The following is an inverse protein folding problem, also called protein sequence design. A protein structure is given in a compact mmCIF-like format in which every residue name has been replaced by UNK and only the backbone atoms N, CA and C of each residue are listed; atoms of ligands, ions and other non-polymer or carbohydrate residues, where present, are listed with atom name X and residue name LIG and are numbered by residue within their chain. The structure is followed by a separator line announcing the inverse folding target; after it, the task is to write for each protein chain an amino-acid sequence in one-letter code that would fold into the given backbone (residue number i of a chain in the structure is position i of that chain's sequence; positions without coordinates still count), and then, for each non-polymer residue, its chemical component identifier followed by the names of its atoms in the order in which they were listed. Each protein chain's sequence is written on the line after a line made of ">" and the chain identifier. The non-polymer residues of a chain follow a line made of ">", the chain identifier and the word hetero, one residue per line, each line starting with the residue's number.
data_IF_392832941863
#
_entry.id   IF_392832941863
#
_cell.length_a   1.000
_cell.length_b   1.000
_cell.length_c   1.000
_cell.angle_alpha   90.00
_cell.angle_beta   90.00
_cell.angle_gamma   90.00
#
_symmetry.space_group_name_H-M   'P 1'
#
loop_
_entity.id
_entity.type
_entity.pdbx_description
1 polymer ?
#
# COMPACT_ATOMS: atom_id res chain seq x y z
N UNK A 1 13.73 -15.13 21.26
CA UNK A 1 12.16 -16.51 20.77
C UNK A 1 12.24 -15.05 19.68
N UNK A 2 12.06 -15.59 18.45
CA UNK A 2 11.93 -14.71 17.24
C UNK A 2 9.78 -14.63 16.91
N UNK A 3 9.51 -13.48 16.63
CA UNK A 3 8.28 -13.99 16.50
C UNK A 3 7.63 -12.81 15.15
N UNK A 4 7.29 -13.22 13.96
CA UNK A 4 7.09 -12.19 12.88
C UNK A 4 5.85 -12.03 12.96
N UNK A 5 5.34 -11.04 12.68
CA UNK A 5 4.39 -10.45 13.34
C UNK A 5 3.74 -9.93 11.67
N UNK A 6 2.75 -9.87 11.14
CA UNK A 6 2.58 -9.92 9.51
C UNK A 6 0.76 -9.29 9.95
N UNK A 7 0.84 -7.87 9.13
CA UNK A 7 -0.37 -7.40 8.65
C UNK A 7 -0.70 -7.49 6.85
N UNK A 8 -1.83 -8.40 6.81
CA UNK A 8 -2.12 -8.95 5.39
C UNK A 8 -2.83 -7.94 4.36
N UNK A 9 -2.33 -7.40 3.42
CA UNK A 9 -2.26 -6.66 2.23
C UNK A 9 -1.98 -7.32 0.68
N UNK A 10 -3.05 -6.91 0.08
CA UNK A 10 -2.67 -7.23 -1.28
C UNK A 10 -1.76 -6.45 -2.13
N UNK A 11 -1.82 -5.46 -1.67
CA UNK A 11 0.00 -4.42 -2.10
C UNK A 11 0.66 -4.89 -1.35
N UNK A 12 0.63 -4.94 -0.18
CA UNK A 12 2.09 -5.11 0.25
C UNK A 12 1.54 -5.90 1.75
N UNK A 13 2.74 -6.69 2.34
CA UNK A 13 2.26 -7.34 3.49
C UNK A 13 3.53 -6.34 4.54
N UNK A 14 2.94 -5.59 5.60
CA UNK A 14 3.73 -5.19 6.93
C UNK A 14 3.95 -5.99 7.52
N UNK A 15 5.54 -5.88 8.10
CA UNK A 15 5.86 -7.14 9.12
C UNK A 15 6.74 -6.47 10.26
N UNK A 16 6.44 -6.80 11.25
CA UNK A 16 7.08 -6.70 12.30
C UNK A 16 8.22 -8.10 12.89
N UNK A 17 9.56 -8.18 12.61
CA UNK A 17 10.22 -9.36 13.33
C UNK A 17 10.41 -8.80 14.73
N UNK A 18 10.36 -9.20 16.03
CA UNK A 18 10.68 -9.19 17.01
C UNK A 18 11.40 -9.97 17.48
N UNK A 19 12.27 -10.11 18.39
CA UNK A 19 12.94 -10.89 19.08
C UNK A 19 13.12 -10.19 20.61
N UNK A 20 12.68 -11.77 21.45
CA UNK A 20 12.20 -11.54 22.80
C UNK A 20 12.90 -12.44 23.78
N UNK A 21 13.00 -11.68 24.69
CA UNK A 21 13.52 -12.78 25.84
C UNK A 21 12.34 -12.39 26.84
N UNK A 22 12.79 -13.16 28.20
CA UNK A 22 11.96 -13.49 29.32
C UNK A 22 11.45 -12.16 30.06
N UNK A 23 12.24 -10.80 29.57
CA UNK A 23 11.95 -9.64 30.20
C UNK A 23 11.86 -8.40 29.61
N UNK A 24 11.81 -8.68 28.37
CA UNK A 24 12.12 -7.69 27.09
C UNK A 24 11.99 -8.02 25.73
N UNK A 25 11.39 -6.98 24.78
CA UNK A 25 11.56 -7.11 23.36
C UNK A 25 12.48 -5.97 22.53
N UNK A 26 13.19 -6.58 20.91
CA UNK A 26 13.48 -5.20 20.71
C UNK A 26 12.79 -5.97 19.12
N UNK A 27 12.88 -4.77 18.40
CA UNK A 27 12.56 -4.97 17.03
C UNK A 27 13.75 -5.14 15.93
N UNK A 28 14.22 -6.84 15.24
CA UNK A 28 15.38 -6.85 14.08
C UNK A 28 14.94 -6.17 13.08
N UNK A 29 13.63 -6.63 12.27
CA UNK A 29 13.32 -6.25 11.54
C UNK A 29 11.93 -5.62 11.53
N UNK A 30 11.82 -4.26 10.55
CA UNK A 30 10.12 -4.05 10.65
C UNK A 30 9.96 -3.25 9.23
N UNK A 31 8.94 -3.62 8.42
CA UNK A 31 8.91 -2.81 6.74
C UNK A 31 7.68 -3.31 6.60
N UNK A 32 7.68 -3.22 5.12
CA UNK A 32 6.79 -4.10 4.14
C UNK A 32 7.47 -5.08 3.21
N UNK A 33 6.87 -6.26 2.23
CA UNK A 33 6.98 -6.43 1.44
C UNK A 33 5.93 -6.09 -0.27
N UNK A 34 6.51 -5.54 -0.71
CA UNK A 34 5.95 -5.09 -2.18
C UNK A 34 5.44 -6.38 -2.96
N UNK A 35 4.07 -6.66 -3.10
CA UNK A 35 3.51 -7.27 -3.71
C UNK A 35 2.92 -7.11 -5.07
N UNK A 36 3.00 -6.13 -5.32
CA UNK A 36 2.72 -5.51 -6.32
C UNK A 36 4.18 -4.80 -7.55
N UNK A 37 5.03 -5.00 -7.14
CA UNK A 37 5.91 -3.85 -7.90
C UNK A 37 5.61 -2.59 -8.40
N UNK A 38 5.27 -2.26 -7.52
CA UNK A 38 4.43 -0.65 -8.00
C UNK A 38 5.39 -0.04 -8.44
N UNK A 39 5.77 0.77 -9.65
CA UNK A 39 6.67 1.46 -10.39
C UNK A 39 6.49 2.50 -9.91
N UNK A 40 7.64 3.55 -9.34
CA UNK A 40 7.72 4.70 -8.85
C UNK A 40 8.61 5.29 -9.65
N UNK A 41 7.99 6.36 -10.53
CA UNK A 41 8.70 7.44 -11.54
C UNK A 41 9.23 8.89 -10.54
N UNK A 42 10.50 9.51 -10.58
CA UNK A 42 11.33 10.35 -9.94
C UNK A 42 10.33 11.66 -11.14
N UNK A 43 10.47 12.80 -10.48
CA UNK A 43 9.83 14.11 -11.24
C UNK A 43 10.74 14.45 -11.95
N UNK A 44 10.93 14.60 -13.39
CA UNK A 44 12.35 15.06 -14.31
C UNK A 44 12.57 17.00 -13.49
N UNK A 45 11.50 17.47 -13.15
CA UNK A 45 11.40 19.02 -12.60
C UNK A 45 12.17 19.69 -11.82
N UNK A 46 12.60 20.62 -11.65
CA UNK A 46 13.47 21.71 -10.72
C UNK A 46 13.09 22.05 -9.39
N UNK A 47 13.03 22.08 -8.32
CA UNK A 47 13.17 23.17 -7.24
C UNK A 47 13.51 24.18 -7.58
N UNK A 48 12.83 25.15 -7.83
CA UNK A 48 13.35 26.90 -8.13
C UNK A 48 13.76 27.40 -6.96
N UNK A 49 12.98 27.70 -5.82
CA UNK A 49 13.71 27.83 -4.72
C UNK A 49 15.21 27.04 -4.37
N UNK A 50 15.41 25.95 -4.36
CA UNK A 50 16.41 25.18 -4.12
C UNK A 50 17.54 25.05 -5.26
N UNK A 51 17.37 25.49 -5.98
CA UNK A 51 18.00 24.73 -7.41
C UNK A 51 18.42 23.14 -7.61
N UNK A 52 17.69 22.37 -6.96
CA UNK A 52 17.77 21.12 -6.76
C UNK A 52 16.66 20.01 -7.73
N UNK A 53 17.15 19.07 -7.87
CA UNK A 53 16.16 18.41 -8.49
C UNK A 53 15.06 18.23 -8.07
N UNK A 54 13.76 17.94 -8.40
CA UNK A 54 12.50 17.45 -7.66
C UNK A 54 12.28 16.30 -6.95
N UNK A 55 12.09 15.94 -5.79
CA UNK A 55 12.35 14.74 -4.84
C UNK A 55 10.81 14.24 -5.06
N UNK A 56 10.05 14.17 -5.76
CA UNK A 56 8.63 14.21 -5.71
C UNK A 56 8.82 13.06 -6.74
N UNK A 57 7.60 11.86 -6.78
CA UNK A 57 7.08 10.60 -7.18
C UNK A 57 6.32 11.26 -8.18
N UNK A 58 6.61 11.33 -9.58
CA UNK A 58 5.33 11.90 -10.66
C UNK A 58 4.66 10.97 -10.67
N UNK A 59 3.36 11.88 -10.74
CA UNK A 59 2.04 11.48 -11.21
C UNK A 59 1.62 11.63 -12.61
N UNK A 60 2.18 12.16 -13.41
CA UNK A 60 1.97 12.21 -15.04
C UNK A 60 2.96 11.73 -15.65
N UNK A 61 2.96 11.29 -17.28
CA UNK A 61 4.34 11.28 -17.94
C UNK A 61 4.00 11.45 -19.59
N UNK A 62 4.80 12.28 -20.31
CA UNK A 62 4.51 11.80 -21.85
C UNK A 62 5.94 11.91 -22.52
N UNK A 63 6.14 11.39 -23.39
CA UNK A 63 7.44 11.44 -24.12
C UNK A 63 8.37 10.92 -22.82
N UNK A 64 8.24 9.33 -22.55
CA UNK A 64 9.56 9.01 -21.29
C UNK A 64 10.14 9.97 -20.59
N UNK A 65 9.10 11.27 -20.19
CA UNK A 65 9.25 12.21 -18.93
C UNK A 65 8.35 12.12 -18.19
N UNK A 66 8.51 12.10 -16.93
CA UNK A 66 7.70 12.35 -15.57
C UNK A 66 7.59 13.59 -14.73
N UNK A 67 6.36 13.52 -14.37
CA UNK A 67 5.94 14.54 -13.77
C UNK A 67 5.22 14.67 -12.50
N UNK A 68 5.79 15.54 -11.33
CA UNK A 68 4.69 15.37 -10.36
C UNK A 68 3.59 16.80 -10.71
N UNK A 69 2.60 17.00 -10.01
CA UNK A 69 1.15 17.95 -10.00
C UNK A 69 1.90 18.93 -10.11
N UNK A 70 3.15 19.63 -9.55
CA UNK A 70 3.57 20.86 -9.76
C UNK A 70 4.05 21.21 -10.97
N UNK A 71 4.71 19.94 -11.30
CA UNK A 71 5.85 20.83 -12.36
C UNK A 71 4.83 19.71 -13.77
N UNK A 72 4.15 18.91 -13.63
CA UNK A 72 3.18 18.85 -15.01
C UNK A 72 1.96 20.42 -15.02
N UNK A 73 2.28 20.90 -14.59
CA UNK A 73 1.40 22.19 -14.77
C UNK A 73 2.20 23.59 -15.64
N UNK A 74 3.08 22.87 -15.77
CA UNK A 74 4.57 23.48 -16.51
C UNK A 74 5.06 23.31 -17.53
N UNK A 75 4.33 22.07 -18.34
CA UNK A 75 4.15 21.53 -19.41
C UNK A 75 3.56 22.12 -20.02
N UNK A 76 4.16 21.84 -21.76
CA UNK A 76 2.80 22.73 -22.70
C UNK A 76 1.87 21.72 -22.66
N UNK A 77 1.72 20.49 -22.75
CA UNK A 77 0.55 19.53 -22.35
C UNK A 77 -0.78 19.77 -21.37
N UNK A 78 -1.50 19.52 -21.47
CA UNK A 78 -2.98 19.56 -20.63
C UNK A 78 -2.94 18.30 -19.52
N UNK A 79 -2.81 18.66 -18.28
CA UNK A 79 -3.19 17.72 -17.55
C UNK A 79 -4.78 17.10 -17.38
N UNK A 80 -5.15 15.40 -17.43
CA UNK A 80 -6.01 15.36 -17.47
C UNK A 80 -6.93 14.74 -16.45
N UNK A 81 -8.24 15.18 -16.54
CA UNK A 81 -9.14 14.65 -14.82
C UNK A 81 -9.64 13.23 -15.41
N UNK A 82 -10.33 13.35 -14.20
CA UNK A 82 -10.59 11.36 -13.84
C UNK A 82 -11.61 11.13 -14.58
N UNK A 83 -12.52 12.13 -15.36
CA UNK A 83 -13.18 11.52 -16.17
C UNK A 83 -12.32 10.97 -17.50
N UNK A 84 -11.46 11.67 -18.00
CA UNK A 84 -10.32 11.45 -19.17
C UNK A 84 -9.62 10.39 -18.93
N UNK A 85 -9.80 9.51 -17.67
CA UNK A 85 -9.18 7.91 -17.76
C UNK A 85 -9.31 7.34 -18.76
N UNK A 86 -8.50 6.60 -19.26
CA UNK A 86 -8.46 5.55 -20.05
C UNK A 86 -9.92 4.91 -19.93
N UNK A 87 -10.00 3.96 -18.62
CA UNK A 87 -11.23 3.02 -18.41
C UNK A 87 -12.34 3.88 -18.70
N UNK A 88 -12.15 4.70 -17.82
CA UNK A 88 -13.79 5.22 -17.72
C UNK A 88 -14.10 5.70 -19.46
N UNK A 89 -13.67 6.08 -19.90
CA UNK A 89 -13.68 6.60 -21.46
C UNK A 89 -14.11 5.16 -22.26
N UNK A 90 -13.37 4.09 -21.56
CA UNK A 90 -13.58 2.86 -22.75
C UNK A 90 -15.35 2.16 -21.91
N UNK A 91 -15.51 2.44 -20.55
CA UNK A 91 -16.70 2.03 -20.18
C UNK A 91 -17.87 2.76 -20.27
N UNK A 92 -17.74 4.02 -20.54
CA UNK A 92 -18.56 5.24 -20.38
C UNK A 92 -19.73 4.70 -21.88
N UNK A 93 -21.08 5.43 -21.39
CA UNK A 93 -22.05 5.44 -22.57
C UNK A 93 -21.94 6.52 -23.78
N UNK A 94 -22.82 6.42 -24.47
CA UNK A 94 -22.61 7.31 -25.95
C UNK A 94 -23.00 8.51 -25.75
N UNK A 95 -23.60 9.04 -24.65
CA UNK A 95 -23.94 10.19 -24.96
C UNK A 95 -22.91 11.19 -23.43
N UNK A 96 -22.36 10.23 -22.30
CA UNK A 96 -21.34 10.85 -22.10
C UNK A 96 -20.32 11.29 -22.58
N UNK A 97 -19.76 10.37 -23.40
CA UNK A 97 -18.91 10.54 -25.10
C UNK A 97 -19.03 11.65 -26.05
N UNK A 98 -20.08 12.26 -25.74
CA UNK A 98 -20.57 13.43 -26.36
C UNK A 98 -20.40 14.78 -25.24
N UNK A 99 -20.91 14.64 -24.70
CA UNK A 99 -20.69 15.51 -23.47
C UNK A 99 -19.13 15.68 -23.28
N UNK A 100 -18.15 14.86 -23.26
CA UNK A 100 -16.89 14.66 -22.70
C UNK A 100 -15.73 15.51 -24.40
N UNK A 101 -16.42 14.96 -25.35
CA UNK A 101 -15.99 15.86 -27.01
C UNK A 101 -16.93 17.44 -26.51
N UNK A 102 -17.50 17.54 -26.18
CA UNK A 102 -18.08 19.12 -26.47
C UNK A 102 -17.45 19.99 -25.19
N UNK A 103 -17.40 19.06 -23.67
CA UNK A 103 -16.47 19.75 -22.76
C UNK A 103 -15.17 20.11 -22.47
N UNK A 104 -14.35 19.38 -23.51
CA UNK A 104 -13.25 19.73 -24.37
C UNK A 104 -13.39 20.04 -25.50
N UNK A 105 -13.65 20.43 -26.22
CA UNK A 105 -13.68 21.10 -27.84
C UNK A 105 -12.96 19.63 -28.50
N UNK A 106 -13.29 18.99 -28.74
CA UNK A 106 -12.80 17.50 -29.16
C UNK A 106 -13.88 18.07 -30.62
N UNK A 107 -12.90 18.08 -31.35
CA UNK A 107 -13.71 18.79 -33.04
C UNK A 107 -14.05 17.09 -33.94
N UNK A 108 -15.50 16.89 -34.28
CA UNK A 108 -15.32 15.48 -34.65
C UNK A 108 -15.63 16.24 -36.25
N UNK A 109 -15.51 14.89 -37.10
CA UNK A 109 -15.29 14.77 -38.68
C UNK A 109 -17.14 15.61 -38.83
N UNK A 110 -16.50 16.92 -39.98
CA UNK A 110 -17.92 17.36 -40.29
C UNK A 110 -18.91 16.34 -41.21
N UNK A 111 -17.97 15.55 -42.14
CA UNK A 111 -18.35 15.03 -43.01
C UNK A 111 -19.26 13.24 -42.42
N UNK A 112 -19.39 13.16 -41.49
CA UNK A 112 -19.72 12.12 -41.14
C UNK A 112 -21.24 12.16 -39.96
N UNK A 113 -22.51 12.09 -40.51
CA UNK A 113 -23.60 11.99 -40.52
C UNK A 113 -24.05 11.51 -39.25
N UNK A 114 -23.33 10.29 -38.58
CA UNK A 114 -23.53 9.35 -37.60
C UNK A 114 -22.44 8.69 -37.19
N UNK A 115 -21.73 9.05 -35.96
CA UNK A 115 -20.63 8.46 -35.53
C UNK A 115 -20.77 7.90 -34.38
N UNK A 116 -20.45 6.78 -34.18
CA UNK A 116 -20.64 5.38 -32.98
C UNK A 116 -19.87 5.43 -31.86
N UNK A 117 -20.48 4.73 -31.00
CA UNK A 117 -19.47 4.90 -29.65
C UNK A 117 -18.09 4.61 -29.87
N UNK A 118 -17.41 3.65 -30.37
CA UNK A 118 -16.19 3.51 -30.73
C UNK A 118 -15.66 4.80 -31.62
N UNK A 119 -15.99 5.24 -32.58
CA UNK A 119 -15.66 6.42 -32.89
C UNK A 119 -15.20 7.03 -32.10
N UNK A 120 -16.17 7.91 -31.16
CA UNK A 120 -15.89 8.91 -30.18
C UNK A 120 -15.23 8.10 -28.93
N UNK A 121 -14.70 7.11 -28.35
CA UNK A 121 -13.50 6.29 -28.06
C UNK A 121 -11.90 6.96 -28.41
N UNK A 122 -12.32 6.67 -30.17
CA UNK A 122 -10.78 7.00 -30.80
C UNK A 122 -10.48 8.20 -30.68
N UNK A 123 -11.57 9.31 -31.16
CA UNK A 123 -11.25 10.64 -31.01
C UNK A 123 -10.94 11.28 -29.92
N UNK A 124 -11.26 10.96 -28.64
CA UNK A 124 -11.11 11.03 -27.25
C UNK A 124 -9.45 10.27 -26.88
N UNK A 125 -9.06 9.46 -27.29
CA UNK A 125 -7.80 8.90 -27.02
C UNK A 125 -6.65 9.63 -27.59
N UNK A 126 -7.23 10.07 -29.22
CA UNK A 126 -6.03 10.71 -29.98
C UNK A 126 -6.08 12.17 -29.58
N UNK A 127 -7.11 12.67 -29.28
CA UNK A 127 -6.87 13.91 -28.59
C UNK A 127 -5.72 14.15 -27.19
N UNK A 128 -5.97 13.43 -26.49
CA UNK A 128 -5.37 12.88 -25.47
C UNK A 128 -4.04 12.53 -25.50
N UNK A 129 -3.46 11.58 -26.24
CA UNK A 129 -2.34 11.23 -26.96
C UNK A 129 -2.00 12.15 -27.70
N UNK A 130 -2.43 13.39 -28.27
CA UNK A 130 -1.35 14.28 -28.83
C UNK A 130 -1.55 15.66 -27.64
N UNK A 131 -2.23 15.98 -27.31
CA UNK A 131 -2.43 17.56 -26.32
C UNK A 131 -2.35 17.46 -24.86
N UNK A 132 -2.88 16.06 -23.88
CA UNK A 132 -2.21 15.50 -22.91
C UNK A 132 -1.40 15.39 -22.21
N UNK A 133 -0.86 15.34 -20.59
CA UNK A 133 0.06 13.82 -20.56
C UNK A 133 -1.22 12.96 -19.88
N UNK A 134 -0.53 12.05 -19.44
CA UNK A 134 -0.67 10.55 -19.17
C UNK A 134 -0.97 10.36 -17.57
N UNK A 135 -1.87 9.98 -17.06
CA UNK A 135 -1.56 9.37 -15.36
C UNK A 135 -0.01 8.16 -15.97
N UNK A 136 0.31 8.13 -14.74
CA UNK A 136 1.36 7.02 -14.40
C UNK A 136 0.62 5.87 -13.81
N UNK A 137 0.56 5.13 -14.80
CA UNK A 137 -0.05 3.73 -14.49
C UNK A 137 0.42 3.20 -13.40
N UNK A 138 -0.56 2.58 -12.42
CA UNK A 138 -0.61 2.39 -11.02
C UNK A 138 -1.01 0.94 -11.71
N UNK A 139 -0.91 -0.26 -10.39
CA UNK A 139 -0.95 -1.33 -10.72
C UNK A 139 -2.36 -1.48 -9.50
N UNK A 140 -3.46 -2.76 -10.97
CA UNK A 140 -4.37 -2.84 -10.05
C UNK A 140 -3.96 -4.06 -9.51
N UNK A 141 -4.45 -4.29 -8.15
CA UNK A 141 -4.74 -5.79 -7.67
C UNK A 141 -5.78 -6.78 -8.02
N UNK A 142 -6.49 -6.42 -8.70
CA UNK A 142 -7.28 -7.34 -8.81
C UNK A 142 -7.08 -8.00 -10.48
N UNK A 143 -5.98 -7.82 -10.70
CA UNK A 143 -5.19 -7.77 -12.04
C UNK A 143 -4.03 -8.87 -12.35
N UNK A 144 -3.69 -8.94 -10.96
CA UNK A 144 -2.57 -9.85 -10.41
C UNK A 144 -3.60 -11.47 -9.90
N UNK A 145 -2.70 -12.45 -10.76
CA UNK A 145 -3.37 -13.88 -10.03
C UNK A 145 -3.11 -13.88 -8.90
N UNK A 146 -3.20 -14.80 -8.28
CA UNK A 146 -2.85 -15.65 -7.03
C UNK A 146 -1.57 -16.39 -6.77
N UNK A 147 -1.40 -16.71 -8.15
CA UNK A 147 -0.12 -18.04 -8.12
C UNK A 147 0.96 -16.85 -8.23
N UNK A 148 0.59 -15.60 -9.15
CA UNK A 148 1.73 -14.34 -8.99
C UNK A 148 2.17 -13.65 -7.38
N UNK A 149 0.81 -13.72 -6.61
CA UNK A 149 1.26 -13.32 -5.56
C UNK A 149 1.84 -14.29 -4.62
N UNK A 150 1.80 -16.14 -4.69
CA UNK A 150 2.52 -16.47 -3.89
C UNK A 150 3.79 -16.19 -4.09
N UNK A 151 4.03 -16.28 -5.65
CA UNK A 151 5.75 -16.32 -5.56
C UNK A 151 5.93 -14.84 -5.34
N UNK A 152 5.44 -13.98 -5.35
CA UNK A 152 6.32 -12.90 -4.83
C UNK A 152 6.19 -12.68 -3.21
N UNK A 153 5.22 -13.58 -2.47
CA UNK A 153 5.57 -13.32 -1.35
C UNK A 153 6.34 -13.90 -0.96
N UNK A 154 6.83 -15.72 -1.59
CA UNK A 154 7.82 -16.55 -1.13
C UNK A 154 8.88 -15.86 -1.27
N UNK A 155 9.44 -14.85 -2.28
CA UNK A 155 10.55 -14.12 -2.51
C UNK A 155 10.58 -13.14 -1.52
N UNK A 156 9.87 -12.84 -0.99
CA UNK A 156 9.66 -11.53 -0.26
C UNK A 156 10.49 -12.22 1.24
N UNK A 157 9.38 -13.80 1.65
CA UNK A 157 9.65 -13.69 3.00
C UNK A 157 11.06 -14.38 2.76
N UNK A 158 11.56 -15.40 1.78
CA UNK A 158 12.85 -15.74 1.59
C UNK A 158 14.36 -14.55 1.80
N UNK A 159 14.15 -13.29 0.76
CA UNK A 159 14.65 -12.61 0.88
C UNK A 159 14.70 -12.07 3.07
N UNK A 160 13.55 -11.47 3.21
CA UNK A 160 13.44 -10.99 4.33
C UNK A 160 14.18 -11.81 5.73
N UNK A 161 14.13 -13.10 5.28
CA UNK A 161 14.18 -14.21 6.31
C UNK A 161 15.42 -14.78 6.11
N UNK A 162 16.49 -14.37 5.51
CA UNK A 162 17.60 -15.00 5.04
C UNK A 162 18.55 -15.27 6.15
N UNK A 163 18.91 -16.36 6.43
CA UNK A 163 19.42 -16.60 7.68
C UNK A 163 19.01 -16.63 9.26
N UNK A 164 17.29 -16.70 8.90
CA UNK A 164 16.53 -15.88 10.15
C UNK A 164 15.80 -17.38 10.22
N UNK A 165 15.84 -17.86 11.72
CA UNK A 165 14.80 -19.13 11.78
C UNK A 165 13.85 -18.28 12.50
N UNK A 166 12.61 -18.21 12.44
CA UNK A 166 11.35 -18.13 12.95
C UNK A 166 10.52 -18.66 13.70
N UNK A 167 10.67 -18.57 15.28
CA UNK A 167 9.84 -19.46 16.05
C UNK A 167 8.86 -19.02 16.22
N UNK A 168 8.00 -18.52 15.83
CA UNK A 168 6.36 -18.38 15.79
C UNK A 168 6.24 -16.78 15.01
N UNK A 169 5.16 -17.25 14.02
CA UNK A 169 4.92 -16.27 13.28
C UNK A 169 2.84 -16.13 13.21
N UNK A 170 2.85 -15.05 13.65
CA UNK A 170 1.35 -14.46 13.55
C UNK A 170 0.92 -13.55 12.66
N UNK A 171 -0.20 -14.24 12.27
CA UNK A 171 -0.85 -13.34 10.73
C UNK A 171 -1.98 -13.06 11.11
N UNK A 172 -2.84 -11.59 11.43
CA UNK A 172 -3.82 -10.90 10.97
C UNK A 172 -4.71 -11.53 10.28
N UNK A 173 -5.91 -12.18 10.82
CA UNK A 173 -6.87 -12.96 10.41
C UNK A 173 -7.77 -11.91 8.98
N UNK A 174 -7.77 -12.31 8.57
CA UNK A 174 -8.71 -11.88 7.39
C UNK A 174 -10.20 -12.02 7.31
N UNK A 175 -11.07 -11.15 7.66
CA UNK A 175 -12.42 -12.12 7.92
C UNK A 175 -13.51 -11.37 7.09
N UNK A 176 -14.57 -12.20 6.29
CA UNK A 176 -15.76 -11.65 5.22
C UNK A 176 -15.12 -11.66 4.40
N UNK A 177 -16.49 -11.99 3.35
CA UNK A 177 -16.85 -12.44 1.60
C UNK A 177 -15.72 -10.94 0.99
N UNK A 178 -15.71 -9.79 1.62
CA UNK A 178 -14.61 -8.71 0.42
C UNK A 178 -13.58 -8.94 0.84
N UNK A 179 -12.91 -9.94 1.48
CA UNK A 179 -11.50 -9.71 1.69
C UNK A 179 -11.24 -11.73 1.38
N UNK A 180 -12.14 -12.27 0.16
CA UNK A 180 -11.50 -13.60 0.16
C UNK A 180 -9.93 -13.42 -0.86
N UNK A 181 -9.78 -13.07 -1.37
CA UNK A 181 -8.40 -12.76 -2.05
C UNK A 181 -7.29 -12.76 -0.92
N UNK A 182 -7.80 -11.64 0.12
CA UNK A 182 -6.43 -11.90 1.27
C UNK A 182 -6.66 -12.96 2.23
N UNK A 183 -7.99 -13.17 2.49
CA UNK A 183 -7.91 -14.56 3.54
C UNK A 183 -6.97 -16.08 2.63
N UNK A 184 -7.15 -15.63 1.30
CA UNK A 184 -6.59 -16.38 0.51
C UNK A 184 -4.20 -16.83 0.35
N UNK A 185 -4.30 -15.07 0.78
CA UNK A 185 -3.11 -14.64 0.46
C UNK A 185 -2.57 -15.21 2.23
N UNK A 186 -3.42 -15.06 3.24
CA UNK A 186 -2.95 -15.54 4.53
C UNK A 186 -3.06 -16.91 4.72
N UNK A 187 -3.89 -17.96 3.58
CA UNK A 187 -3.58 -19.41 3.48
C UNK A 187 -2.25 -19.85 3.05
N UNK A 188 -1.93 -18.95 1.93
CA UNK A 188 -0.37 -18.33 1.41
C UNK A 188 1.05 -18.35 2.17
N UNK A 189 0.88 -17.78 3.09
CA UNK A 189 1.53 -17.38 4.01
C UNK A 189 1.64 -18.46 5.20
N UNK A 190 0.62 -19.35 5.40
CA UNK A 190 0.60 -20.17 6.64
C UNK A 190 1.27 -21.24 5.87
N UNK A 191 0.73 -21.83 4.68
CA UNK A 191 1.50 -22.73 3.76
C UNK A 191 2.95 -22.90 3.81
N UNK A 192 3.78 -21.69 3.36
CA UNK A 192 4.67 -21.36 3.30
C UNK A 192 5.72 -21.18 4.41
N UNK A 193 5.22 -20.53 5.94
CA UNK A 193 5.69 -20.92 7.30
C UNK A 193 5.89 -22.33 7.91
N UNK A 194 4.79 -23.14 7.17
CA UNK A 194 4.67 -24.67 7.61
C UNK A 194 5.86 -25.61 6.76
N UNK A 195 6.13 -25.13 5.55
CA UNK A 195 6.87 -25.45 4.52
C UNK A 195 8.35 -24.84 4.97
N UNK A 196 8.24 -24.34 5.76
CA UNK A 196 9.85 -23.58 6.21
C UNK A 196 10.02 -24.58 7.88
N UNK A 197 9.14 -25.36 8.04
CA UNK A 197 9.21 -25.98 9.41
C UNK A 197 8.99 -24.77 10.70
N UNK A 198 7.87 -23.82 10.10
CA UNK A 198 7.76 -22.75 11.79
C UNK A 198 7.08 -23.61 12.60
N UNK A 199 7.53 -23.79 13.49
CA UNK A 199 6.70 -24.46 14.74
C UNK A 199 5.26 -24.20 15.83
N UNK A 200 5.06 -22.52 15.31
CA UNK A 200 3.96 -21.96 15.75
C UNK A 200 3.59 -20.97 14.62
N UNK A 201 2.25 -21.08 14.29
CA UNK A 201 1.43 -20.15 13.11
C UNK A 201 0.40 -19.92 13.83
N UNK A 202 -0.11 -18.78 14.02
CA UNK A 202 -1.46 -18.34 14.72
C UNK A 202 -1.78 -17.25 14.22
N UNK A 203 -3.20 -17.36 14.10
CA UNK A 203 -4.14 -16.16 13.34
C UNK A 203 -4.89 -15.56 14.35
N UNK A 204 -4.42 -13.80 14.11
CA UNK A 204 -4.82 -13.17 15.41
C UNK A 204 -5.64 -11.95 14.76
N UNK A 205 -7.06 -11.98 15.54
CA UNK A 205 -7.82 -11.02 15.30
C UNK A 205 -7.30 -9.40 15.28
N UNK A 206 -7.91 -8.81 14.21
CA UNK A 206 -7.69 -7.12 14.23
C UNK A 206 -8.59 -6.40 15.15
N UNK A 207 -8.98 -6.81 15.91
CA UNK A 207 -9.60 -6.39 16.80
C UNK A 207 -8.72 -6.26 18.46
N UNK A 208 -7.89 -6.68 18.53
CA UNK A 208 -7.03 -7.16 19.65
C UNK A 208 -5.94 -6.03 19.57
N UNK A 209 -5.45 -5.34 18.34
CA UNK A 209 -4.25 -4.54 18.38
C UNK A 209 -4.29 -3.29 19.06
N UNK A 210 -5.65 -2.53 19.47
CA UNK A 210 -6.38 -1.77 20.02
C UNK A 210 -6.83 -1.76 21.30
N UNK A 211 -7.07 -2.89 21.84
CA UNK A 211 -7.94 -3.34 22.54
C UNK A 211 -7.87 -2.61 24.17
N UNK A 212 -6.53 -2.19 24.20
CA UNK A 212 -6.13 -1.93 25.37
C UNK A 212 -6.61 -0.28 25.48
N UNK A 213 -6.63 0.94 24.03
CA UNK A 213 -6.68 2.00 24.40
C UNK A 213 -8.08 2.28 23.25
N UNK A 214 -8.82 1.23 23.26
CA UNK A 214 -10.36 1.95 23.07
C UNK A 214 -11.16 2.00 24.28
N UNK A 215 -12.09 2.93 23.84
CA UNK A 215 -13.04 2.59 24.83
C UNK A 215 -14.05 2.31 24.43
N UNK A 216 -15.38 1.77 25.76
CA UNK A 216 -16.18 1.19 24.87
C UNK A 216 -17.40 1.72 23.65
N UNK A 217 -17.01 3.11 23.63
CA UNK A 217 -17.92 3.74 22.00
C UNK A 217 -17.50 3.10 20.85
N UNK A 218 -18.28 3.06 19.86
CA UNK A 218 -18.31 2.54 18.97
C UNK A 218 -16.75 3.79 17.81
N UNK A 219 -15.91 3.22 17.67
CA UNK A 219 -15.22 4.14 17.21
C UNK A 219 -14.94 3.60 15.03
N UNK A 220 -15.00 4.69 14.26
CA UNK A 220 -15.07 4.57 12.61
C UNK A 220 -13.62 3.48 12.57
N UNK A 221 -13.68 3.63 11.56
CA UNK A 221 -12.16 3.02 10.88
C UNK A 221 -11.22 3.70 10.80
N UNK A 222 -11.41 5.23 9.86
CA UNK A 222 -10.59 6.38 9.88
C UNK A 222 -9.98 6.70 11.01
N UNK A 223 -10.99 6.79 12.08
CA UNK A 223 -10.19 6.34 14.04
C UNK A 223 -9.08 6.24 14.71
N UNK A 224 -9.58 4.82 14.53
CA UNK A 224 -8.78 3.43 15.00
C UNK A 224 -7.37 3.55 13.51
N UNK A 225 -7.45 4.10 12.82
CA UNK A 225 -5.85 4.12 12.32
C UNK A 225 -4.92 5.27 12.73
N UNK A 226 -5.73 6.54 13.06
CA UNK A 226 -5.00 7.42 13.62
C UNK A 226 -4.31 7.20 15.01
N UNK A 227 -5.91 6.73 15.67
CA UNK A 227 -5.20 5.91 17.43
C UNK A 227 -3.63 4.93 17.14
N UNK A 228 -4.07 4.14 16.13
CA UNK A 228 -3.02 3.01 15.81
C UNK A 228 -1.29 3.93 15.59
N UNK A 229 -1.70 4.63 14.82
CA UNK A 229 -0.30 5.33 14.46
C UNK A 229 0.30 5.87 15.77
N UNK A 230 -0.76 6.69 16.72
CA UNK A 230 -0.37 7.70 17.74
C UNK A 230 0.35 6.56 18.98
N UNK A 231 -0.60 5.54 19.16
CA UNK A 231 -0.39 4.19 19.84
C UNK A 231 1.11 3.91 20.01
N UNK A 232 1.36 3.39 18.48
CA UNK A 232 2.78 3.18 17.98
C UNK A 232 3.84 4.31 18.50
N UNK A 233 3.64 5.50 18.25
CA UNK A 233 4.43 6.36 18.15
C UNK A 233 4.76 6.85 20.24
N UNK A 234 4.26 6.78 21.13
CA UNK A 234 3.52 6.21 22.57
C UNK A 234 4.70 5.05 22.82
N UNK A 235 4.29 4.15 22.19
CA UNK A 235 5.23 2.77 23.11
C UNK A 235 6.86 2.92 22.44
N UNK A 236 6.91 3.43 21.52
CA UNK A 236 8.65 3.30 20.70
C UNK A 236 9.34 4.06 21.33
N UNK A 237 8.44 5.47 22.39
CA UNK A 237 9.33 6.62 22.60
C UNK A 237 9.46 6.23 24.46
N UNK A 238 8.58 5.49 24.84
CA UNK A 238 8.60 4.84 26.57
C UNK A 238 9.28 3.86 26.84
N UNK A 239 9.94 3.12 25.00
CA UNK A 239 11.04 1.72 25.32
C UNK A 239 12.01 2.61 24.67
N UNK A 240 13.16 2.58 25.45
CA UNK A 240 14.37 3.17 25.02
C UNK A 240 14.84 1.94 24.05
N UNK A 241 14.45 0.78 23.87
CA UNK A 241 15.08 -0.52 23.26
C UNK A 241 14.47 -0.26 21.69
N UNK A 242 13.93 0.81 21.52
CA UNK A 242 12.91 0.23 20.26
C UNK A 242 13.59 1.81 19.40
N UNK A 243 14.57 3.04 20.55
CA UNK A 243 14.68 4.19 19.47
C UNK A 243 15.25 4.60 18.22
N UNK A 244 15.73 3.04 17.71
CA UNK A 244 16.47 3.16 16.16
C UNK A 244 14.58 3.19 15.02
N UNK A 245 13.88 2.76 15.22
CA UNK A 245 13.24 2.24 14.81
C UNK A 245 11.90 3.86 14.53
N UNK A 246 12.05 4.75 15.71
CA UNK A 246 11.34 6.21 16.19
C UNK A 246 11.42 6.94 14.67
N UNK A 247 12.71 7.10 13.80
CA UNK A 247 12.89 7.66 12.52
C UNK A 247 12.05 7.05 11.53
N UNK A 248 12.57 5.22 11.77
CA UNK A 248 11.52 4.89 10.53
C UNK A 248 10.53 4.82 10.51
N UNK A 249 10.11 4.76 11.44
CA UNK A 249 8.36 4.77 11.98
C UNK A 249 7.48 6.28 11.21
N UNK A 250 8.06 7.61 11.76
CA UNK A 250 7.99 8.40 11.45
C UNK A 250 7.93 9.02 10.05
N UNK A 251 9.11 9.05 9.32
CA UNK A 251 9.39 8.74 7.56
C UNK A 251 8.20 8.08 6.88
N UNK A 252 8.02 6.59 7.16
CA UNK A 252 7.39 6.03 6.64
C UNK A 252 6.16 6.32 6.10
N UNK A 253 5.45 5.90 4.60
CA UNK A 253 4.36 6.79 4.19
C UNK A 253 3.27 5.54 4.19
N UNK A 254 3.58 4.32 5.12
CA UNK A 254 2.50 3.68 5.33
C UNK A 254 2.53 3.36 6.30
N UNK A 255 2.45 4.33 7.33
CA UNK A 255 2.19 4.29 8.85
C UNK A 255 1.58 2.98 9.61
N UNK A 256 0.52 2.96 8.96
CA UNK A 256 -0.96 2.80 9.43
C UNK A 256 -1.07 0.92 9.51
N UNK A 257 0.01 1.07 8.43
CA UNK A 257 0.47 -0.63 8.14
C UNK A 257 1.45 -1.21 9.10
N UNK A 258 2.12 -0.16 9.00
CA UNK A 258 3.76 -0.63 9.96
C UNK A 258 2.80 -0.91 11.62
N UNK A 259 1.75 0.34 12.03
CA UNK A 259 1.21 0.17 13.03
C UNK A 259 0.66 -1.20 13.51
N UNK A 260 0.10 -1.81 12.72
CA UNK A 260 -0.81 -2.89 12.76
C UNK A 260 -0.18 -4.34 13.02
N UNK A 261 1.11 -4.34 11.79
CA UNK A 261 2.06 -5.52 12.03
C UNK A 261 2.70 -5.31 13.70
N UNK A 262 2.74 -4.09 14.05
CA UNK A 262 3.74 -4.01 15.03
C UNK A 262 3.01 -4.19 16.68
N UNK A 263 1.24 -3.54 16.59
CA UNK A 263 0.69 -3.46 17.96
C UNK A 263 -0.15 -5.31 17.65
N UNK A 264 -0.27 -5.69 16.43
CA UNK A 264 -0.26 -7.28 16.60
C UNK A 264 0.49 -7.75 17.71
N UNK A 265 1.58 -7.96 17.38
CA UNK A 265 2.88 -8.35 17.88
C UNK A 265 3.22 -8.20 19.47
N UNK A 266 2.93 -6.89 20.07
CA UNK A 266 2.81 -6.24 21.23
C UNK A 266 1.56 -6.68 21.96
N UNK A 267 0.92 -6.68 21.32
CA UNK A 267 -0.77 -7.68 21.65
C UNK A 267 -0.55 -8.88 22.21
N UNK A 268 0.56 -10.06 21.23
CA UNK A 268 0.63 -10.80 21.28
C UNK A 268 1.97 -11.33 22.52
N UNK A 269 2.75 -10.65 22.31
CA UNK A 269 3.83 -10.63 23.86
C UNK A 269 3.09 -10.55 24.86
N UNK A 270 1.93 -9.73 25.44
CA UNK A 270 1.48 -9.07 26.67
C UNK A 270 0.72 -10.37 27.23
N UNK A 271 0.16 -11.15 26.00
CA UNK A 271 -1.69 -11.77 26.34
C UNK A 271 -1.67 -13.12 26.41
N UNK A 272 -0.15 -13.54 24.85
CA UNK A 272 -0.17 -14.97 24.61
C UNK A 272 0.80 -15.36 25.17
N UNK A 273 2.12 -14.20 25.46
CA UNK A 273 3.13 -15.41 26.16
C UNK A 273 3.51 -14.65 27.43
N UNK A 274 2.49 -13.88 28.29
CA UNK A 274 2.55 -13.60 29.54
C UNK A 274 3.84 -12.45 30.27
N UNK A 275 4.31 -12.23 28.60
CA UNK A 275 6.01 -11.30 29.16
C UNK A 275 5.43 -9.94 30.00
N UNK A 276 6.34 -9.64 31.49
CA UNK A 276 6.37 -8.78 32.04
C UNK A 276 6.80 -7.67 31.12
N UNK A 277 6.43 -7.03 30.30
CA UNK A 277 7.21 -5.83 29.86
C UNK A 277 7.29 -4.88 30.88
N UNK A 278 8.42 -4.67 31.50
CA UNK A 278 8.83 -3.32 32.15
C UNK A 278 9.13 -2.12 31.07
N UNK A 279 8.51 -1.13 31.61
CA UNK A 279 8.95 0.12 30.90
C UNK A 279 9.61 0.76 31.58
N UNK A 280 11.44 1.47 30.91
CA UNK A 280 12.27 1.81 31.99
C UNK A 280 11.91 3.72 31.49
#
# INVERSE_FOLDING_TARGET
>A
MKILSIDVGMKCLAYCLFNTTDKEYNIEKWGIIDLCHQQYYKCCGKNIKKKISCDKNARYHKNSQYFCKIHAKKQAFNIPTNELKHIYIKKANIDVLKHICKKYDIIQDATKKKIIKVEYQELIFKELEENYLSFVPTIKTANINMVTYGQRMKAGFENLLKDITVDRVIIENQIGPLALRMKTLQGMIMQHFIEKGCPIIEEISASNKLKDYLTKKKTKYTERKKLGIKVTQEILKENNNLDAWIPVFIEHKKKDDLADSFLQGIWYIKYKLQLVINYN
#
